data_IF_832989416714
#
_entry.id   IF_832989416714
#
_cell.length_a   1.000
_cell.length_b   1.000
_cell.length_c   1.000
_cell.angle_alpha   90.00
_cell.angle_beta   90.00
_cell.angle_gamma   90.00
#
_symmetry.space_group_name_H-M   'P 1'
#
loop_
_entity.id
_entity.type
_entity.pdbx_description
1 polymer ?
#
# COMPACT_ATOMS: atom_id res chain seq x y z
N UNK A 1 -78.80 -13.22 28.79
CA UNK A 1 -77.09 -12.42 29.34
C UNK A 1 -75.89 -12.67 28.62
N UNK A 2 -75.58 -11.76 27.58
CA UNK A 2 -74.42 -11.72 27.29
C UNK A 2 -73.22 -12.28 28.10
N UNK A 3 -71.78 -13.39 27.65
CA UNK A 3 -70.84 -12.67 27.66
C UNK A 3 -69.34 -13.45 27.10
N UNK A 4 -69.52 -12.34 25.99
CA UNK A 4 -67.86 -12.44 25.47
C UNK A 4 -66.96 -12.20 25.43
N UNK A 5 -66.00 -13.70 25.53
CA UNK A 5 -64.98 -13.03 26.02
C UNK A 5 -63.84 -13.49 24.61
N UNK A 6 -63.13 -12.20 24.50
CA UNK A 6 -62.63 -12.09 23.26
C UNK A 6 -61.19 -13.16 23.16
N UNK A 7 -61.40 -13.02 21.54
CA UNK A 7 -60.20 -13.79 21.08
C UNK A 7 -59.25 -13.00 21.30
N UNK A 8 -58.12 -13.03 21.75
CA UNK A 8 -57.12 -12.18 21.62
C UNK A 8 -56.49 -12.27 19.50
N UNK A 9 -56.08 -11.17 19.22
CA UNK A 9 -55.66 -11.33 17.74
C UNK A 9 -54.20 -11.34 17.71
N UNK A 10 -53.94 -12.76 17.35
CA UNK A 10 -52.04 -12.40 17.34
C UNK A 10 -51.21 -11.42 15.77
N UNK A 11 -51.63 -10.49 15.96
CA UNK A 11 -50.93 -8.97 15.29
C UNK A 11 -50.50 -8.33 16.37
N UNK A 12 -49.06 -9.01 17.01
CA UNK A 12 -47.96 -7.71 16.62
C UNK A 12 -46.89 -8.11 15.72
N UNK A 13 -47.24 -7.42 14.90
CA UNK A 13 -46.20 -7.22 13.64
C UNK A 13 -44.54 -7.46 14.14
N UNK A 14 -44.02 -8.02 14.12
CA UNK A 14 -42.40 -8.23 14.01
C UNK A 14 -41.91 -6.77 13.74
N UNK A 15 -41.23 -6.09 14.45
CA UNK A 15 -41.18 -4.69 14.11
C UNK A 15 -39.44 -5.30 13.20
N UNK A 16 -39.61 -5.45 11.99
CA UNK A 16 -38.34 -6.48 11.58
C UNK A 16 -37.14 -5.36 11.46
N UNK A 17 -36.08 -6.11 11.59
CA UNK A 17 -34.72 -6.20 12.11
C UNK A 17 -34.00 -4.61 11.32
N UNK A 18 -34.16 -3.85 11.54
CA UNK A 18 -33.05 -2.17 10.77
C UNK A 18 -34.30 -1.54 10.30
N UNK A 19 -35.82 -1.63 10.13
CA UNK A 19 -36.60 -0.29 9.62
C UNK A 19 -36.60 0.85 10.54
N UNK A 20 -35.72 1.02 11.37
CA UNK A 20 -35.45 2.30 12.67
C UNK A 20 -34.50 2.80 12.11
N UNK A 21 -33.23 2.25 11.82
CA UNK A 21 -32.03 2.56 11.03
C UNK A 21 -31.68 3.47 10.12
N UNK A 22 -31.03 4.71 10.80
CA UNK A 22 -30.62 5.27 9.31
C UNK A 22 -28.54 4.75 9.39
N UNK A 23 -28.25 5.15 7.28
CA UNK A 23 -27.01 4.96 7.48
C UNK A 23 -26.34 5.88 8.44
N UNK A 24 -27.01 7.28 8.63
CA UNK A 24 -26.04 7.60 9.78
C UNK A 24 -25.86 7.30 11.10
N UNK A 25 -26.97 6.76 11.52
CA UNK A 25 -26.74 6.12 12.82
C UNK A 25 -25.65 5.01 13.00
N UNK A 26 -26.30 3.85 11.93
CA UNK A 26 -24.66 2.88 11.11
C UNK A 26 -23.30 3.07 11.34
N UNK A 27 -22.91 4.55 11.05
CA UNK A 27 -21.94 5.06 10.87
C UNK A 27 -21.03 5.84 11.97
N UNK A 28 -21.91 6.68 12.81
CA UNK A 28 -21.99 6.89 13.96
C UNK A 28 -21.30 5.43 14.92
N UNK A 29 -22.08 4.65 15.03
CA UNK A 29 -21.62 3.32 15.93
C UNK A 29 -20.56 3.00 15.28
N UNK A 30 -20.24 2.86 13.75
CA UNK A 30 -19.10 2.33 13.14
C UNK A 30 -17.21 2.85 13.78
N UNK A 31 -18.12 4.83 13.71
CA UNK A 31 -16.95 5.49 14.42
C UNK A 31 -16.64 5.65 15.52
N UNK A 32 -17.55 4.90 16.56
CA UNK A 32 -17.27 5.23 18.03
C UNK A 32 -16.82 3.63 17.90
N UNK A 33 -17.18 2.42 17.49
CA UNK A 33 -16.87 1.41 17.97
C UNK A 33 -15.77 0.62 17.45
N UNK A 34 -15.89 0.58 15.75
CA UNK A 34 -14.80 -0.25 15.14
C UNK A 34 -13.15 0.80 14.94
N UNK A 35 -13.43 2.11 14.28
CA UNK A 35 -12.86 3.44 13.71
C UNK A 35 -11.62 3.22 14.72
N UNK A 36 -11.80 3.25 16.19
CA UNK A 36 -10.37 2.96 17.30
C UNK A 36 -9.91 1.88 17.17
N UNK A 37 -9.88 0.67 16.64
CA UNK A 37 -9.29 -0.39 16.62
C UNK A 37 -8.29 -0.67 15.16
N UNK A 38 -8.72 0.38 14.51
CA UNK A 38 -8.28 0.43 13.35
C UNK A 38 -6.56 1.37 13.40
N UNK A 39 -5.29 1.65 12.78
CA UNK A 39 -4.70 2.87 12.13
C UNK A 39 -5.17 4.03 12.43
N UNK A 40 -4.45 5.35 13.07
CA UNK A 40 -5.27 6.68 13.04
C UNK A 40 -5.15 7.23 11.74
N UNK A 41 -4.22 6.69 10.77
CA UNK A 41 -4.43 7.08 9.37
C UNK A 41 -5.57 6.20 8.39
N UNK A 42 -5.73 5.00 9.07
CA UNK A 42 -7.50 4.29 8.43
C UNK A 42 -8.46 4.98 8.81
N UNK A 43 -8.64 5.61 10.38
CA UNK A 43 -9.70 6.43 11.29
C UNK A 43 -10.30 8.15 10.24
N UNK A 44 -9.11 8.77 9.98
CA UNK A 44 -8.60 9.39 9.30
C UNK A 44 -9.36 9.66 7.29
N UNK A 45 -9.29 8.18 6.95
CA UNK A 45 -9.97 7.97 5.44
C UNK A 45 -11.18 7.46 5.67
N UNK A 46 -11.58 7.49 6.89
CA UNK A 46 -13.08 6.87 7.21
C UNK A 46 -13.31 8.49 7.24
N UNK A 47 -13.09 8.89 8.15
CA UNK A 47 -13.47 10.72 8.20
C UNK A 47 -14.08 11.25 7.16
N UNK A 48 -12.73 11.15 6.17
CA UNK A 48 -13.11 11.48 4.94
C UNK A 48 -14.17 11.15 3.92
N UNK A 49 -14.29 9.87 4.22
CA UNK A 49 -14.98 9.08 3.59
C UNK A 49 -17.02 9.69 3.60
N UNK A 50 -16.90 9.51 4.93
CA UNK A 50 -18.29 10.22 5.89
C UNK A 50 -18.52 11.41 5.21
N UNK A 51 -17.40 12.87 4.81
CA UNK A 51 -18.16 13.49 4.28
C UNK A 51 -18.78 13.43 2.85
N UNK A 52 -18.64 12.64 2.31
CA UNK A 52 -19.30 12.16 1.02
C UNK A 52 -20.54 11.37 0.99
N UNK A 53 -20.43 10.04 1.75
CA UNK A 53 -21.41 9.41 2.20
C UNK A 53 -22.50 10.16 2.84
N UNK A 54 -22.27 10.88 3.71
CA UNK A 54 -23.41 11.36 4.82
C UNK A 54 -24.76 12.29 3.70
N UNK A 55 -24.08 13.23 2.80
CA UNK A 55 -25.01 14.26 2.12
C UNK A 55 -25.81 13.22 1.64
N UNK A 56 -25.42 12.42 1.33
CA UNK A 56 -26.34 11.37 0.01
C UNK A 56 -27.10 10.60 0.71
N UNK A 57 -26.77 9.69 1.54
CA UNK A 57 -27.36 8.64 2.47
C UNK A 57 -27.52 8.51 3.67
N UNK A 58 -26.95 9.71 4.36
CA UNK A 58 -27.60 9.61 5.84
C UNK A 58 -28.68 10.03 6.56
N UNK A 59 -29.68 10.02 6.15
CA UNK A 59 -30.91 10.02 6.04
C UNK A 59 -31.86 8.58 5.75
N UNK A 60 -31.27 8.10 4.82
CA UNK A 60 -31.53 7.17 4.41
C UNK A 60 -31.70 5.98 5.34
N UNK A 61 -32.89 5.20 5.29
CA UNK A 61 -33.50 3.88 6.03
C UNK A 61 -32.55 2.68 5.49
N UNK A 62 -31.58 2.12 6.25
CA UNK A 62 -30.77 1.24 6.19
C UNK A 62 -31.82 0.10 4.85
N UNK A 63 -32.77 -0.46 5.42
CA UNK A 63 -33.75 -1.27 4.03
C UNK A 63 -33.55 -0.67 3.04
N UNK A 64 -33.83 0.43 2.61
CA UNK A 64 -33.56 1.64 1.65
C UNK A 64 -32.61 1.78 0.78
N UNK A 65 -31.73 1.13 1.17
CA UNK A 65 -30.62 1.43 0.26
C UNK A 65 -30.44 0.23 -0.86
N UNK A 66 -30.25 0.36 -1.81
CA UNK A 66 -30.09 -0.57 -3.12
C UNK A 66 -29.23 -0.26 -3.86
N UNK A 67 -28.92 -1.42 -4.38
CA UNK A 67 -27.40 -1.53 -5.46
C UNK A 67 -27.95 -0.16 -6.44
N UNK A 68 -28.88 0.25 -7.21
CA UNK A 68 -29.28 0.90 -7.98
C UNK A 68 -28.75 2.50 -6.95
N UNK A 69 -29.01 2.68 -6.13
CA UNK A 69 -28.70 4.18 -5.62
C UNK A 69 -26.87 4.20 -5.35
N UNK A 70 -26.09 2.95 -5.24
CA UNK A 70 -25.54 3.03 -5.11
C UNK A 70 -24.86 3.43 -6.46
N UNK A 71 -25.00 2.70 -7.26
CA UNK A 71 -24.84 3.11 -9.53
C UNK A 71 -24.85 5.15 -9.22
N UNK A 72 -25.84 5.31 -8.64
CA UNK A 72 -26.31 6.40 -8.89
C UNK A 72 -25.34 7.72 -8.31
N UNK A 73 -24.67 6.95 -7.02
CA UNK A 73 -23.85 7.42 -5.82
C UNK A 73 -22.66 7.53 -6.66
N UNK A 74 -22.30 6.69 -7.57
CA UNK A 74 -21.13 6.14 -8.38
C UNK A 74 -20.90 7.66 -9.41
N UNK A 75 -22.05 7.44 -10.19
CA UNK A 75 -21.95 8.50 -11.13
C UNK A 75 -21.88 10.14 -10.24
N UNK A 76 -22.63 10.39 -9.31
CA UNK A 76 -22.78 11.31 -8.98
C UNK A 76 -21.34 11.62 -8.19
N UNK A 77 -20.46 11.03 -7.73
CA UNK A 77 -18.80 11.80 -8.00
C UNK A 77 -18.12 11.51 -8.82
N UNK A 78 -18.49 10.64 -9.73
CA UNK A 78 -17.76 11.13 -10.91
C UNK A 78 -17.72 12.15 -11.39
N UNK A 79 -18.93 12.61 -11.62
CA UNK A 79 -19.51 13.69 -12.12
C UNK A 79 -18.98 15.34 -11.25
N UNK A 80 -18.39 14.69 -10.05
CA UNK A 80 -18.13 15.48 -9.09
C UNK A 80 -16.28 15.54 -9.19
N UNK A 81 -16.04 14.91 -10.49
CA UNK A 81 -14.08 14.81 -10.32
C UNK A 81 -13.60 14.00 -9.39
N UNK A 82 -14.29 13.01 -8.62
CA UNK A 82 -13.66 12.11 -7.86
C UNK A 82 -13.10 10.88 -8.44
N UNK A 83 -12.03 10.77 -8.35
CA UNK A 83 -11.07 9.56 -8.86
C UNK A 83 -11.52 8.11 -8.74
N UNK A 84 -11.71 7.28 -9.46
CA UNK A 84 -12.20 5.77 -9.21
C UNK A 84 -11.80 5.47 -7.49
N UNK A 85 -10.25 5.96 -7.33
CA UNK A 85 -10.04 5.12 -6.15
C UNK A 85 -10.33 5.55 -5.11
N UNK A 86 -10.92 6.86 -4.81
CA UNK A 86 -11.68 7.75 -3.85
C UNK A 86 -12.85 7.37 -3.79
N UNK A 87 -13.81 7.05 -5.01
CA UNK A 87 -15.26 6.42 -4.96
C UNK A 87 -14.85 4.86 -4.30
N UNK A 88 -14.14 3.96 -4.74
CA UNK A 88 -13.92 3.15 -4.16
C UNK A 88 -13.62 2.89 -2.86
N UNK A 89 -12.89 3.54 -2.00
CA UNK A 89 -12.38 3.71 -0.37
C UNK A 89 -13.86 4.40 0.12
N UNK A 90 -14.50 5.04 -0.45
CA UNK A 90 -15.69 5.33 0.50
C UNK A 90 -16.92 4.36 0.51
N UNK A 91 -17.08 3.33 -0.71
CA UNK A 91 -17.48 1.94 -0.91
C UNK A 91 -17.16 1.04 -0.16
N UNK A 92 -15.75 0.87 -0.25
CA UNK A 92 -15.21 0.21 0.74
C UNK A 92 -15.69 0.37 2.47
N UNK A 93 -15.60 1.41 3.00
CA UNK A 93 -16.12 1.33 4.25
C UNK A 93 -17.05 1.36 4.69
N UNK A 94 -18.35 1.91 3.72
CA UNK A 94 -19.83 1.58 3.47
C UNK A 94 -19.74 -0.20 3.69
N UNK A 95 -19.06 -0.75 2.76
CA UNK A 95 -19.33 -2.36 2.59
C UNK A 95 -18.70 -2.81 4.13
N UNK A 96 -17.86 -1.91 4.69
CA UNK A 96 -17.29 -2.81 6.15
C UNK A 96 -18.87 -2.79 7.05
N UNK A 97 -18.96 -1.58 7.18
CA UNK A 97 -19.94 -0.97 8.20
C UNK A 97 -21.02 -2.08 7.56
N UNK A 98 -21.66 -2.09 6.64
CA UNK A 98 -23.02 -3.15 6.39
C UNK A 98 -22.49 -4.71 7.07
N UNK A 99 -20.96 -5.14 6.57
CA UNK A 99 -20.78 -6.33 7.24
C UNK A 99 -21.24 -6.28 8.84
N UNK A 100 -20.82 -5.73 9.05
CA UNK A 100 -20.57 -5.30 10.47
C UNK A 100 -22.26 -5.30 11.36
N UNK A 101 -22.91 -4.17 10.50
CA UNK A 101 -24.32 -4.10 10.83
C UNK A 101 -25.05 -5.28 10.78
N UNK A 102 -24.82 -6.33 9.80
CA UNK A 102 -25.05 -7.99 9.37
C UNK A 102 -24.82 -8.81 10.73
N UNK A 103 -23.45 -8.85 10.90
CA UNK A 103 -22.52 -9.94 11.66
C UNK A 103 -22.73 -9.40 12.98
N UNK A 104 -22.68 -8.74 13.40
CA UNK A 104 -22.20 -8.01 14.58
C UNK A 104 -23.19 -7.78 15.21
N UNK A 105 -24.27 -6.48 14.89
CA UNK A 105 -25.26 -5.71 15.08
C UNK A 105 -26.70 -6.43 14.77
N UNK A 106 -26.70 -7.41 14.03
CA UNK A 106 -27.87 -7.66 13.46
C UNK A 106 -29.36 -6.60 12.81
N UNK A 107 -28.32 -5.67 12.34
CA UNK A 107 -29.13 -4.64 11.92
C UNK A 107 -30.22 -4.54 10.45
N UNK A 108 -29.44 -5.60 9.72
CA UNK A 108 -29.57 -5.73 8.47
C UNK A 108 -29.43 -7.11 8.02
N UNK A 109 -30.13 -8.24 7.03
CA UNK A 109 -30.11 -9.14 6.65
C UNK A 109 -29.01 -9.38 5.50
N UNK A 110 -28.79 -8.26 4.73
CA UNK A 110 -27.87 -8.37 3.63
C UNK A 110 -27.03 -7.04 3.28
N UNK A 111 -26.11 -7.49 3.03
CA UNK A 111 -25.06 -6.27 2.77
C UNK A 111 -25.69 -5.60 0.94
N UNK A 112 -25.62 -4.60 0.19
CA UNK A 112 -26.51 -4.19 -0.78
C UNK A 112 -24.83 -3.85 -1.57
N UNK A 113 -24.21 -3.68 -1.00
CA UNK A 113 -22.69 -3.52 -1.46
C UNK A 113 -21.87 -4.70 -1.99
N UNK A 114 -22.27 -6.13 -1.67
CA UNK A 114 -21.86 -7.53 -2.36
C UNK A 114 -21.80 -7.40 -4.13
N UNK A 115 -23.19 -6.71 -4.43
CA UNK A 115 -23.98 -6.99 -5.98
C UNK A 115 -23.40 -5.27 -6.75
N UNK A 116 -22.21 -4.81 -6.24
CA UNK A 116 -21.60 -3.54 -6.45
C UNK A 116 -19.93 -3.70 -6.76
N UNK A 117 -20.24 -3.56 -8.60
CA UNK A 117 -18.31 -3.92 -9.08
C UNK A 117 -17.67 -2.88 -8.24
N UNK A 118 -16.76 -2.98 -8.10
CA UNK A 118 -15.58 -1.77 -8.10
C UNK A 118 -15.45 -0.93 -9.41
N UNK A 119 -15.08 0.15 -9.28
CA UNK A 119 -14.54 1.19 -10.27
C UNK A 119 -12.87 0.64 -10.89
N UNK A 120 -12.97 0.39 -11.84
CA UNK A 120 -11.56 0.43 -12.59
C UNK A 120 -10.48 1.42 -12.22
N UNK A 121 -9.54 1.07 -11.39
CA UNK A 121 -8.56 1.83 -11.30
C UNK A 121 -7.03 1.90 -12.26
N UNK A 122 -7.13 3.04 -12.98
CA UNK A 122 -5.55 3.11 -13.02
C UNK A 122 -4.95 3.69 -12.83
N UNK A 123 -4.15 3.15 -11.54
CA UNK A 123 -2.94 3.43 -10.70
C UNK A 123 -1.48 3.03 -10.93
N UNK A 124 -1.48 2.59 -11.92
CA UNK A 124 -0.20 2.25 -12.56
C UNK A 124 0.78 3.51 -13.08
N UNK A 125 1.81 3.56 -12.69
CA UNK A 125 2.50 4.74 -12.81
C UNK A 125 3.88 4.00 -13.17
N UNK A 126 4.09 4.31 -14.60
CA UNK A 126 6.11 3.55 -14.66
C UNK A 126 6.50 4.88 -15.29
N UNK A 127 7.41 5.01 -13.95
CA UNK A 127 7.85 6.68 -13.63
C UNK A 127 9.62 5.86 -12.70
N UNK A 128 10.44 5.94 -12.99
CA UNK A 128 12.01 5.84 -12.28
C UNK A 128 12.84 7.59 -12.80
N UNK A 129 13.93 7.92 -12.09
CA UNK A 129 14.67 8.99 -12.24
C UNK A 129 15.84 8.15 -12.85
N UNK A 130 16.01 8.61 -14.04
CA UNK A 130 17.51 8.48 -15.06
C UNK A 130 18.87 8.91 -14.36
N UNK A 131 19.92 9.03 -14.27
CA UNK A 131 21.02 9.20 -13.98
C UNK A 131 20.99 10.18 -13.37
N UNK A 132 21.25 11.27 -14.82
CA UNK A 132 20.93 12.63 -15.02
C UNK A 132 19.91 13.65 -14.14
N UNK A 133 18.83 13.00 -13.63
CA UNK A 133 17.76 13.68 -12.86
C UNK A 133 18.25 13.50 -11.21
N UNK A 134 18.73 11.95 -11.21
CA UNK A 134 18.96 11.72 -9.65
C UNK A 134 20.27 12.67 -9.12
N UNK A 135 21.40 13.10 -10.41
CA UNK A 135 22.34 13.88 -10.10
C UNK A 135 22.11 15.23 -9.57
N UNK A 136 20.63 16.15 -10.28
CA UNK A 136 20.19 16.88 -10.34
C UNK A 136 19.77 17.22 -9.24
N UNK A 137 18.82 16.27 -8.89
CA UNK A 137 18.08 15.60 -7.73
C UNK A 137 19.06 16.00 -6.09
N UNK A 138 19.93 15.29 -6.21
CA UNK A 138 21.24 15.10 -4.96
C UNK A 138 21.61 16.22 -5.35
N UNK A 139 21.89 17.33 -6.43
CA UNK A 139 22.57 18.73 -6.54
C UNK A 139 21.91 19.56 -5.51
N UNK A 140 20.50 19.32 -5.61
CA UNK A 140 19.45 20.55 -5.15
C UNK A 140 18.93 20.32 -4.20
N UNK A 141 19.61 19.14 -3.33
CA UNK A 141 18.67 18.34 -1.67
C UNK A 141 19.67 19.08 -0.55
N UNK A 142 19.00 19.21 0.41
CA UNK A 142 20.18 19.52 1.74
C UNK A 142 20.75 18.35 2.01
N UNK A 143 21.61 17.94 2.58
CA UNK A 143 22.26 17.03 2.99
C UNK A 143 21.86 15.65 3.71
N UNK A 144 20.76 16.38 4.96
CA UNK A 144 20.41 15.06 5.37
C UNK A 144 19.18 14.13 4.54
N UNK A 145 18.95 14.99 3.56
CA UNK A 145 17.67 14.72 2.76
C UNK A 145 18.60 13.51 1.72
N UNK A 146 19.55 14.27 0.82
CA UNK A 146 20.56 13.74 0.42
C UNK A 146 21.03 11.91 0.69
N UNK A 147 21.16 11.71 1.93
CA UNK A 147 21.17 11.00 2.29
C UNK A 147 20.30 9.86 2.90
N UNK A 148 18.80 10.37 2.71
CA UNK A 148 17.46 9.59 2.92
C UNK A 148 17.47 9.39 1.52
N UNK A 149 17.28 10.23 0.12
CA UNK A 149 17.34 9.73 -1.05
C UNK A 149 17.93 8.36 -1.48
N UNK A 150 19.47 9.02 -1.40
CA UNK A 150 20.36 7.61 -1.71
C UNK A 150 20.32 6.45 -1.32
N UNK A 151 20.18 6.68 0.64
CA UNK A 151 19.60 5.44 1.02
C UNK A 151 18.44 4.03 0.45
N UNK A 152 17.31 5.35 0.12
CA UNK A 152 16.23 4.54 -0.63
C UNK A 152 16.43 3.63 -2.24
N UNK A 153 16.81 4.46 -2.62
CA UNK A 153 17.70 4.35 -3.91
C UNK A 153 18.21 3.01 -4.21
N UNK A 154 18.64 2.98 -2.78
CA UNK A 154 19.58 1.21 -2.64
C UNK A 154 19.28 0.44 -2.01
N UNK A 155 18.27 0.72 -1.28
CA UNK A 155 17.10 -0.32 0.01
C UNK A 155 16.08 -0.28 -0.78
N UNK A 156 15.42 0.79 -1.29
CA UNK A 156 13.58 0.04 -1.62
C UNK A 156 12.99 0.01 -0.97
N UNK A 157 12.92 0.79 0.55
CA UNK A 157 12.30 1.05 1.95
C UNK A 157 11.05 1.58 1.59
N UNK A 158 9.53 1.22 2.42
CA UNK A 158 8.55 1.97 2.13
C UNK A 158 9.27 3.10 2.63
N UNK A 159 8.81 4.55 2.86
CA UNK A 159 9.00 5.84 3.74
C UNK A 159 8.69 5.57 5.26
N UNK A 160 7.72 4.64 5.45
CA UNK A 160 7.61 4.91 6.93
C UNK A 160 8.90 3.35 7.44
N UNK A 161 9.23 2.74 6.78
CA UNK A 161 10.24 1.53 7.45
C UNK A 161 11.63 2.38 7.39
N UNK A 162 11.83 2.82 6.31
CA UNK A 162 13.18 4.03 6.59
C UNK A 162 13.20 5.14 7.72
N UNK A 163 11.90 5.81 7.75
CA UNK A 163 11.91 6.88 8.73
C UNK A 163 11.95 6.27 10.19
N UNK A 164 11.62 4.87 10.44
CA UNK A 164 11.66 4.20 11.61
C UNK A 164 12.58 3.35 11.67
N UNK A 165 13.73 3.35 10.86
CA UNK A 165 14.71 2.40 11.30
C UNK A 165 15.78 2.74 12.50
N UNK A 166 15.71 1.40 13.36
CA UNK A 166 16.71 1.88 14.46
C UNK A 166 18.16 1.08 14.41
N UNK A 167 19.29 2.34 15.09
CA UNK A 167 20.29 1.56 15.08
C UNK A 167 20.85 -0.48 15.51
N UNK A 168 19.84 -0.67 16.96
CA UNK A 168 20.05 -1.67 17.01
C UNK A 168 19.65 -2.87 15.85
N UNK A 169 19.15 -2.20 14.68
CA UNK A 169 18.53 -3.14 13.66
C UNK A 169 19.43 -3.37 12.83
N UNK A 170 20.83 -2.37 12.79
CA UNK A 170 22.07 -2.16 11.98
C UNK A 170 23.25 -3.16 12.17
N UNK A 171 22.99 -4.00 11.82
CA UNK A 171 24.11 -4.66 11.55
C UNK A 171 25.70 -4.28 10.30
N UNK A 172 26.68 -3.19 10.57
CA UNK A 172 27.04 -2.86 9.33
C UNK A 172 28.45 -3.94 9.20
N UNK A 173 28.37 -4.68 10.05
CA UNK A 173 29.77 -5.99 9.85
C UNK A 173 28.87 -6.69 8.64
N UNK A 174 27.89 -7.23 8.66
CA UNK A 174 26.95 -8.18 8.11
C UNK A 174 26.80 -7.34 6.76
N UNK A 175 26.66 -6.20 6.60
CA UNK A 175 26.24 -4.84 5.88
C UNK A 175 24.47 -5.42 5.83
N UNK A 176 24.19 -5.60 6.86
CA UNK A 176 22.30 -5.80 6.74
C UNK A 176 21.40 -5.03 7.48
N UNK A 177 20.14 -4.86 7.29
CA UNK A 177 19.21 -4.00 7.87
C UNK A 177 18.16 -5.35 8.29
N UNK A 178 17.26 -5.06 9.31
CA UNK A 178 16.34 -5.46 9.99
C UNK A 178 15.32 -5.00 10.30
N UNK A 179 14.37 -5.33 8.97
CA UNK A 179 12.68 -4.53 8.75
C UNK A 179 12.06 -4.83 9.40
N UNK A 180 11.49 -4.48 10.74
CA UNK A 180 10.16 -4.92 11.17
C UNK A 180 8.78 -4.23 9.89
N UNK A 181 7.88 -5.50 9.29
CA UNK A 181 6.37 -4.74 9.06
C UNK A 181 5.45 -4.67 10.40
N UNK A 182 4.84 -3.79 9.78
CA UNK A 182 4.06 -3.37 10.73
C UNK A 182 2.99 -4.27 11.83
N UNK A 183 2.41 -3.62 12.83
CA UNK A 183 1.53 -4.24 13.32
C UNK A 183 1.45 -6.19 13.32
N UNK A 184 1.47 -6.84 12.26
CA UNK A 184 1.14 -7.96 11.68
C UNK A 184 2.66 -9.34 11.29
N UNK A 185 3.07 -8.36 10.58
CA UNK A 185 4.04 -8.98 9.55
C UNK A 185 5.35 -9.51 10.14
N UNK A 186 5.86 -10.48 9.12
CA UNK A 186 7.13 -11.25 9.83
C UNK A 186 8.57 -10.15 9.22
N UNK A 187 9.08 -9.84 10.48
CA UNK A 187 10.62 -9.14 10.57
C UNK A 187 11.30 -9.81 8.96
N UNK A 188 12.23 -8.85 7.90
CA UNK A 188 12.74 -9.46 7.29
C UNK A 188 14.43 -8.73 7.59
N UNK A 189 15.01 -9.34 6.40
CA UNK A 189 16.54 -9.12 7.04
C UNK A 189 16.62 -8.39 4.98
N UNK A 190 17.00 -7.23 5.20
CA UNK A 190 17.46 -6.60 3.98
C UNK A 190 19.37 -6.65 3.81
N UNK A 191 19.95 -6.69 3.03
CA UNK A 191 20.89 -6.77 2.75
C UNK A 191 21.11 -5.15 2.01
N UNK A 192 22.31 -5.02 2.50
CA UNK A 192 22.85 -3.58 2.25
C UNK A 192 23.72 -3.30 0.68
N UNK A 193 23.55 -2.71 -0.34
CA UNK A 193 24.83 -1.99 -0.71
C UNK A 193 26.02 -1.70 0.10
N UNK A 194 27.10 -1.55 -0.75
CA UNK A 194 28.05 -0.32 -0.13
C UNK A 194 27.95 0.70 0.20
N UNK A 195 26.97 1.85 -0.80
CA UNK A 195 26.46 2.89 -0.68
C UNK A 195 25.89 3.18 0.48
N UNK A 196 25.13 2.30 0.71
CA UNK A 196 23.74 2.25 1.66
C UNK A 196 24.76 2.34 2.94
N UNK A 197 25.63 1.18 3.13
CA UNK A 197 25.96 1.13 4.46
C UNK A 197 27.41 2.09 4.61
N UNK A 198 27.98 2.87 3.76
CA UNK A 198 28.84 4.19 3.75
C UNK A 198 27.91 4.79 4.71
N UNK A 199 26.62 5.39 3.98
CA UNK A 199 25.45 6.58 4.95
C UNK A 199 25.37 6.35 6.38
N UNK A 200 25.35 4.89 6.53
CA UNK A 200 25.38 4.21 7.55
C UNK A 200 26.52 4.14 8.93
N UNK A 201 27.44 4.18 8.25
CA UNK A 201 28.82 4.26 9.09
C UNK A 201 28.73 5.69 9.30
N UNK A 202 28.87 6.71 8.48
CA UNK A 202 29.16 8.32 8.44
C UNK A 202 27.84 8.66 9.61
N UNK A 203 26.56 8.30 9.01
CA UNK A 203 25.16 8.69 10.73
C UNK A 203 26.18 7.86 11.84
N UNK A 204 26.67 6.81 11.87
CA UNK A 204 26.90 6.60 13.35
C UNK A 204 27.57 6.56 14.32
N UNK A 205 28.68 8.05 13.23
CA UNK A 205 29.86 8.95 14.32
C UNK A 205 28.53 9.82 14.72
N UNK A 206 27.77 10.42 14.43
CA UNK A 206 26.84 11.36 15.03
C UNK A 206 25.45 10.79 15.63
N UNK A 207 26.13 10.04 16.11
CA UNK A 207 23.95 9.36 16.65
C UNK A 207 24.20 10.03 17.99
N UNK A 208 23.00 10.27 18.06
CA UNK A 208 22.13 10.76 19.04
C UNK A 208 22.04 9.65 19.76
N UNK A 209 22.64 10.01 21.37
CA UNK A 209 22.40 8.74 22.55
C UNK A 209 21.18 8.69 23.21
N UNK A 210 20.25 10.04 23.29
CA UNK A 210 18.42 9.85 23.77
C UNK A 210 18.33 9.06 22.88
N UNK A 211 17.99 8.10 21.34
CA UNK A 211 17.24 7.99 20.75
C UNK A 211 18.21 7.07 19.79
N UNK A 212 17.16 5.80 19.59
CA UNK A 212 17.78 4.89 18.76
C UNK A 212 17.21 4.98 17.09
N UNK A 213 17.10 6.04 16.67
CA UNK A 213 16.76 6.03 15.52
C UNK A 213 18.00 6.38 14.13
N UNK A 214 18.06 6.12 13.46
CA UNK A 214 19.07 6.33 12.19
C UNK A 214 19.11 7.93 11.21
N UNK A 215 18.08 7.89 11.16
CA UNK A 215 17.40 9.28 10.30
C UNK A 215 16.30 9.91 10.94
N UNK A 216 16.93 11.03 11.73
CA UNK A 216 16.40 12.20 12.55
C UNK A 216 16.37 13.29 12.09
N UNK A 217 15.35 14.39 12.80
CA UNK A 217 14.89 15.60 12.92
C UNK A 217 16.20 16.29 13.70
N UNK A 218 16.46 17.73 13.14
CA UNK A 218 17.47 18.42 14.12
C UNK A 218 17.24 18.43 15.41
N UNK A 219 16.20 18.21 15.75
CA UNK A 219 15.96 17.94 17.60
C UNK A 219 16.12 16.69 17.69
N UNK A 220 16.66 15.59 16.94
CA UNK A 220 16.75 13.89 17.60
C UNK A 220 15.39 13.70 17.46
N UNK A 221 14.57 13.94 16.86
CA UNK A 221 12.79 13.22 16.27
C UNK A 221 12.53 12.23 15.57
N UNK A 222 11.41 11.37 15.70
CA UNK A 222 11.73 10.83 14.03
C UNK A 222 11.11 12.16 13.21
N UNK A 223 11.85 12.46 11.66
CA UNK A 223 11.30 12.98 10.76
C UNK A 223 9.52 12.89 10.47
N UNK A 224 8.70 13.47 10.37
CA UNK A 224 7.86 13.71 10.21
C UNK A 224 7.41 13.23 8.62
N UNK A 225 6.52 12.54 8.04
CA UNK A 225 6.82 12.14 6.55
C UNK A 225 5.99 12.82 5.37
N UNK A 226 5.28 14.19 5.99
CA UNK A 226 4.95 14.88 5.34
C UNK A 226 6.19 16.18 5.19
N UNK A 227 6.73 16.64 6.18
CA UNK A 227 7.84 17.38 6.24
C UNK A 227 8.53 16.85 5.00
N UNK A 228 8.79 15.99 5.00
CA UNK A 228 9.81 15.00 4.51
C UNK A 228 9.54 15.09 2.61
N UNK A 229 8.05 15.00 2.46
CA UNK A 229 7.48 15.19 1.07
C UNK A 229 7.64 16.66 0.74
N UNK A 230 7.16 17.77 1.87
CA UNK A 230 7.77 19.20 1.47
C UNK A 230 9.33 19.33 0.90
N UNK A 231 10.02 18.65 1.77
CA UNK A 231 11.25 19.02 1.27
C UNK A 231 11.94 18.45 0.28
N UNK A 232 11.34 17.25 -0.49
CA UNK A 232 11.40 16.89 -1.56
C UNK A 232 10.63 16.89 -2.56
N UNK A 233 9.94 17.18 -2.52
CA UNK A 233 9.12 18.39 -3.54
C UNK A 233 9.38 19.96 -3.82
N UNK A 234 10.60 20.36 -2.98
CA UNK A 234 11.02 21.35 -3.02
C UNK A 234 12.70 20.97 -3.80
N UNK A 235 13.15 20.11 -3.66
CA UNK A 235 14.14 20.03 -4.33
C UNK A 235 13.94 19.50 -5.84
N UNK A 236 12.62 18.58 -5.86
CA UNK A 236 12.40 18.19 -7.37
C UNK A 236 12.26 19.70 -8.29
N UNK A 237 11.56 20.67 -7.55
CA UNK A 237 11.21 21.78 -8.48
C UNK A 237 12.17 22.43 -9.00
N UNK A 238 13.28 22.64 -8.09
CA UNK A 238 14.63 23.53 -8.17
C UNK A 238 15.02 22.29 -9.32
N UNK A 239 15.38 20.91 -9.55
CA UNK A 239 15.90 20.61 -10.10
C UNK A 239 15.31 20.02 -11.50
N UNK A 240 14.19 20.27 -11.71
CA UNK A 240 13.58 20.81 -12.90
C UNK A 240 12.70 18.99 -13.05
N UNK A 241 12.56 18.62 -12.31
CA UNK A 241 12.27 17.03 -12.33
C UNK A 241 10.48 17.40 -11.97
N UNK A 242 9.72 16.74 -13.24
CA UNK A 242 8.14 16.59 -12.96
C UNK A 242 7.78 15.14 -12.36
N UNK A 243 6.50 15.17 -12.64
CA UNK A 243 6.11 14.25 -11.92
C UNK A 243 6.97 12.93 -11.45
N UNK A 244 7.34 13.20 -9.88
CA UNK A 244 7.99 12.52 -9.63
C UNK A 244 7.55 12.30 -7.71
N UNK A 245 7.85 11.50 -7.36
CA UNK A 245 7.24 11.12 -5.65
C UNK A 245 8.05 10.60 -4.85
N UNK A 246 8.03 10.54 -3.69
CA UNK A 246 9.05 10.29 -3.27
C UNK A 246 9.28 8.64 -3.27
N UNK A 247 8.01 8.30 -3.11
CA UNK A 247 7.89 6.73 -3.59
C UNK A 247 8.42 6.19 -4.57
N UNK A 248 8.48 7.25 -5.94
CA UNK A 248 9.11 6.41 -7.55
C UNK A 248 10.56 6.03 -7.10
N UNK A 249 11.22 6.91 -6.19
CA UNK A 249 12.53 5.79 -5.39
C UNK A 249 12.80 4.72 -5.57
N UNK A 250 11.81 4.07 -5.07
CA UNK A 250 11.63 2.66 -4.61
C UNK A 250 11.11 2.41 -5.54
N UNK A 251 10.22 2.78 -6.49
CA UNK A 251 10.02 1.99 -7.97
C UNK A 251 11.31 2.05 -8.54
N UNK A 252 12.43 3.41 -8.66
CA UNK A 252 13.46 3.41 -9.10
C UNK A 252 14.29 2.22 -8.67
N UNK A 253 14.40 1.91 -7.74
CA UNK A 253 15.07 0.78 -6.86
C UNK A 253 14.99 -0.62 -8.10
N UNK A 254 13.73 -0.62 -7.60
CA UNK A 254 13.23 -2.01 -8.43
C UNK A 254 13.15 -1.87 -9.81
N UNK A 255 12.89 -1.17 -10.89
CA UNK A 255 12.85 -1.11 -11.80
C UNK A 255 14.72 -1.34 -12.91
N UNK A 256 15.63 -0.75 -11.66
CA UNK A 256 17.12 -0.60 -12.20
C UNK A 256 17.67 -2.13 -11.57
N UNK A 257 17.09 -2.95 -10.94
CA UNK A 257 17.15 -4.64 -10.60
C UNK A 257 16.86 -5.10 -12.13
N UNK A 258 15.40 -5.04 -12.33
CA UNK A 258 15.19 -5.37 -13.48
C UNK A 258 15.48 -5.51 -14.77
N UNK A 259 15.74 -3.59 -14.96
CA UNK A 259 16.98 -3.60 -16.09
C UNK A 259 17.87 -4.45 -16.10
N UNK A 260 18.57 -4.08 -14.76
CA UNK A 260 19.82 -5.54 -14.03
C UNK A 260 20.10 -7.06 -14.22
N UNK A 261 18.69 -7.85 -15.04
CA UNK A 261 18.42 -8.72 -15.32
C UNK A 261 18.16 -9.75 -13.39
N UNK A 262 17.50 -8.87 -12.95
CA UNK A 262 17.57 -9.93 -11.33
C UNK A 262 16.01 -9.78 -11.60
N UNK A 263 15.71 -10.98 -11.46
CA UNK A 263 14.51 -12.27 -11.16
C UNK A 263 13.66 -11.84 -10.31
N UNK A 264 12.12 -11.30 -11.05
CA UNK A 264 10.63 -10.84 -10.00
C UNK A 264 10.76 -11.27 -8.54
N UNK A 265 11.03 -12.88 -8.54
CA UNK A 265 10.79 -13.26 -7.22
C UNK A 265 12.32 -12.67 -6.09
N UNK A 266 12.70 -12.06 -6.47
CA UNK A 266 14.27 -11.75 -5.79
C UNK A 266 13.81 -10.32 -5.32
N UNK A 267 13.68 -9.44 -6.74
CA UNK A 267 13.10 -8.12 -6.53
C UNK A 267 11.74 -8.29 -5.71
N UNK A 268 11.14 -8.95 -5.72
CA UNK A 268 9.73 -9.36 -4.35
C UNK A 268 9.71 -9.00 -3.07
N UNK A 269 11.36 -10.09 -2.77
CA UNK A 269 11.78 -10.35 -1.64
C UNK A 269 12.43 -9.12 -0.58
N UNK A 270 13.26 -8.47 -1.74
CA UNK A 270 13.92 -7.35 -1.45
C UNK A 270 13.05 -6.22 -1.17
N UNK A 271 12.10 -6.18 -2.01
CA UNK A 271 10.94 -5.02 -1.79
C UNK A 271 10.22 -5.14 -0.26
N UNK A 272 9.62 -6.63 -0.24
CA UNK A 272 9.18 -7.17 1.13
C UNK A 272 7.41 -6.67 0.34
N UNK A 273 7.13 -7.61 -0.65
CA UNK A 273 5.45 -7.28 -1.23
C UNK A 273 5.18 -9.22 -0.69
N UNK A 274 4.01 -8.91 -0.02
CA UNK A 274 3.12 -9.74 -0.08
C UNK A 274 2.89 -10.65 -1.24
N UNK A 275 1.97 -10.10 -2.14
CA UNK A 275 1.97 -10.27 -3.51
C UNK A 275 3.10 -10.15 -4.35
N UNK A 276 3.29 -10.96 -5.37
CA UNK A 276 4.09 -11.05 -6.37
C UNK A 276 3.44 -9.74 -7.21
N UNK A 277 2.08 -10.09 -7.01
CA UNK A 277 1.20 -9.26 -8.51
C UNK A 277 1.81 -7.67 -8.11
N UNK A 278 2.40 -7.34 -7.46
CA UNK A 278 2.65 -5.96 -6.97
C UNK A 278 4.07 -5.87 -7.60
N UNK A 279 4.49 -6.63 -7.94
CA UNK A 279 6.31 -6.95 -8.55
C UNK A 279 6.02 -6.46 -10.22
N UNK A 280 5.25 -7.37 -10.45
CA UNK A 280 4.82 -8.16 -11.87
C UNK A 280 4.94 -6.69 -12.90
N UNK A 281 4.58 -5.59 -12.23
CA UNK A 281 4.77 -4.51 -12.51
C UNK A 281 5.98 -3.76 -13.33
N UNK A 282 6.85 -4.63 -12.92
CA UNK A 282 8.52 -4.40 -13.63
C UNK A 282 8.94 -5.47 -14.53
N UNK A 283 7.99 -6.44 -14.49
CA UNK A 283 8.81 -7.48 -15.50
C UNK A 283 9.08 -6.82 -17.03
N UNK A 284 8.42 -5.66 -17.11
CA UNK A 284 8.18 -5.36 -18.84
C UNK A 284 10.13 -4.77 -18.56
N UNK A 285 10.40 -4.18 -17.14
CA UNK A 285 12.03 -3.61 -17.94
C UNK A 285 12.78 -4.70 -17.32
N UNK A 286 12.99 -6.24 -17.26
CA UNK A 286 13.46 -7.31 -17.54
C UNK A 286 13.50 -7.99 -18.68
N UNK A 287 13.89 -7.45 -20.03
CA UNK A 287 13.98 -8.38 -20.92
C UNK A 287 14.85 -9.51 -20.37
N UNK A 288 16.74 -9.14 -20.47
CA UNK A 288 16.98 -10.17 -19.82
C UNK A 288 17.45 -11.00 -18.94
N UNK A 289 16.05 -11.12 -18.18
CA UNK A 289 15.44 -12.41 -17.52
C UNK A 289 15.31 -13.63 -18.13
N UNK A 290 14.17 -13.30 -19.36
CA UNK A 290 13.82 -14.04 -20.38
C UNK A 290 14.87 -14.64 -21.19
N UNK A 291 16.48 -14.01 -21.67
CA UNK A 291 17.54 -14.59 -22.18
C UNK A 291 17.83 -15.56 -21.52
N UNK A 292 18.05 -15.47 -19.90
CA UNK A 292 19.07 -16.84 -19.68
C UNK A 292 18.04 -17.51 -19.59
N UNK A 293 17.12 -17.23 -19.38
CA UNK A 293 16.17 -18.76 -19.42
C UNK A 293 15.89 -19.36 -21.02
N UNK A 294 15.90 -18.37 -22.28
CA UNK A 294 16.31 -19.49 -23.03
C UNK A 294 16.95 -19.55 -23.64
N UNK A 295 18.31 -19.15 -23.06
CA UNK A 295 20.09 -19.98 -23.26
C UNK A 295 19.98 -21.18 -22.39
N UNK A 296 19.24 -21.31 -21.45
CA UNK A 296 19.33 -22.39 -20.92
C UNK A 296 18.93 -23.64 -21.41
N UNK A 297 18.15 -23.51 -22.28
CA UNK A 297 17.76 -24.61 -23.46
C UNK A 297 18.81 -24.82 -24.27
N UNK A 298 19.38 -23.53 -24.69
CA UNK A 298 21.38 -24.23 -25.68
C UNK A 298 22.15 -25.00 -25.31
N UNK A 299 21.97 -24.84 -23.62
CA UNK A 299 23.06 -25.14 -23.15
C UNK A 299 22.79 -26.73 -22.85
N UNK A 300 21.38 -27.09 -22.75
CA UNK A 300 20.78 -28.28 -22.90
C UNK A 300 20.94 -29.45 -24.31
N UNK A 301 20.57 -28.45 -24.85
CA UNK A 301 21.09 -29.46 -26.60
C UNK A 301 22.75 -29.58 -26.55
N UNK A 302 23.45 -28.24 -26.39
CA UNK A 302 24.98 -28.97 -26.66
C UNK A 302 25.51 -30.33 -25.61
N UNK A 303 25.04 -30.47 -24.60
CA UNK A 303 25.36 -31.37 -23.66
C UNK A 303 24.64 -32.90 -23.83
N UNK A 304 23.59 -32.87 -24.99
CA UNK A 304 23.04 -33.83 -25.57
C UNK A 304 24.20 -34.71 -26.86
N UNK A 305 24.40 -33.30 -27.59
CA UNK A 305 25.05 -33.70 -28.74
C UNK A 305 26.64 -33.70 -28.25
N UNK A 306 26.96 -33.58 -27.07
CA UNK A 306 28.23 -34.06 -26.50
C UNK A 306 28.26 -35.52 -26.21
N UNK A 307 27.09 -36.19 -25.56
CA UNK A 307 27.03 -37.14 -25.30
C UNK A 307 26.95 -38.02 -26.48
N UNK A 308 25.91 -37.93 -27.60
CA UNK A 308 25.53 -38.65 -28.44
C UNK A 308 27.21 -38.82 -29.78
N UNK A 309 27.94 -37.77 -29.75
CA UNK A 309 29.25 -37.90 -30.29
C UNK A 309 30.24 -38.54 -29.38
N UNK A 310 29.88 -38.53 -28.07
CA UNK A 310 30.85 -39.35 -27.65
C UNK A 310 30.92 -40.84 -27.28
N UNK A 311 29.81 -41.69 -27.72
CA UNK A 311 28.73 -42.61 -27.44
C UNK A 311 29.27 -43.24 -29.15
N UNK A 312 29.50 -42.43 -30.32
CA UNK A 312 29.62 -42.58 -31.78
C UNK A 312 30.65 -43.16 -32.04
N UNK A 313 31.67 -42.24 -30.94
CA UNK A 313 33.16 -42.05 -30.60
C UNK A 313 34.19 -43.38 -30.38
N UNK A 314 33.26 -44.17 -29.28
CA UNK A 314 33.69 -45.41 -28.50
C UNK A 314 32.97 -46.14 -29.19
N UNK A 315 32.41 -46.50 -30.30
CA UNK A 315 31.53 -47.82 -30.62
C UNK A 315 32.84 -48.14 -32.13
#
# INVERSE_FOLDING_TARGET
MLQCTGGKSPNQADESLGESKTLKDMMDKFMLEHAPTVSTKTQTSYSASLKHLLPYFGDSKLSAITPKMLYEYKVLRKNQGAKPASINRELAMMSKAFNLAMKEWEWVENNPMSKVPKEKEDNERDRWLTEDEEKRLLDNSPSWLKDIIVFDLNTGLRMGELLSLQWNRVNLFRKTIVIQESKNGKPRTTPLTQKAADILTERSKIRNIKNDLVFTSTVGTRIDGDNLRRAFKKALKKAGIEDFHFHDLRHTFATRLAQNGVDIYTISKLLGHKDIRMTQRYAHHCPESLRVGIQALEICHNSVIIKENQIMANA
#
